data_IF_354078441633
#
_entry.id   IF_354078441633
#
_cell.length_a   1.000
_cell.length_b   1.000
_cell.length_c   1.000
_cell.angle_alpha   90.00
_cell.angle_beta   90.00
_cell.angle_gamma   90.00
#
_symmetry.space_group_name_H-M   'P 1'
#
loop_
_entity.id
_entity.type
_entity.pdbx_description
1 polymer ?
#
# COMPACT_ATOMS: atom_id res chain seq x y z
N UNK A 1 3.43 -6.78 -11.14
CA UNK A 1 4.00 -5.21 -10.96
C UNK A 1 5.19 -5.16 -11.40
N UNK A 2 6.35 -5.24 -10.77
CA UNK A 2 8.02 -4.67 -11.17
C UNK A 2 8.24 -5.44 -12.15
N UNK A 3 7.66 -6.43 -12.62
CA UNK A 3 7.97 -7.35 -14.05
C UNK A 3 7.21 -6.64 -14.95
N UNK A 4 6.51 -6.14 -15.09
CA UNK A 4 5.13 -5.26 -16.07
C UNK A 4 6.04 -4.17 -16.36
N UNK A 5 6.47 -3.50 -15.01
CA UNK A 5 6.71 -2.10 -15.20
C UNK A 5 8.32 -2.42 -15.85
N UNK A 6 9.36 -3.56 -16.14
CA UNK A 6 10.02 -3.71 -15.92
C UNK A 6 10.00 -3.59 -18.02
N UNK A 7 8.80 -4.74 -18.31
CA UNK A 7 8.43 -4.79 -19.60
C UNK A 7 8.61 -3.86 -20.47
N UNK A 8 7.44 -2.61 -19.82
CA UNK A 8 7.37 -1.22 -20.88
C UNK A 8 8.87 -0.71 -20.99
N UNK A 9 9.97 -1.58 -20.66
CA UNK A 9 10.93 -1.08 -21.29
C UNK A 9 11.98 -0.48 -22.20
N UNK A 10 10.72 -1.14 -23.44
CA UNK A 10 11.02 -0.21 -24.54
C UNK A 10 10.21 1.11 -24.83
N UNK A 11 9.86 2.20 -23.35
CA UNK A 11 9.75 3.32 -23.34
C UNK A 11 10.75 4.04 -22.61
N UNK A 12 10.44 4.76 -23.51
CA UNK A 12 11.85 6.06 -22.34
C UNK A 12 11.69 6.49 -20.87
N UNK A 13 11.26 5.12 -20.34
CA UNK A 13 11.33 5.50 -18.93
C UNK A 13 12.06 4.55 -17.54
N UNK A 14 12.82 5.34 -16.40
CA UNK A 14 13.83 4.61 -15.95
C UNK A 14 12.86 4.57 -14.64
N UNK A 15 12.65 3.16 -14.24
CA UNK A 15 11.85 2.75 -12.85
C UNK A 15 12.95 2.79 -11.91
N UNK A 16 12.20 3.26 -10.42
CA UNK A 16 13.10 2.64 -8.98
C UNK A 16 12.01 2.35 -8.18
N UNK A 17 12.62 1.24 -7.55
CA UNK A 17 11.72 0.75 -5.96
C UNK A 17 12.47 1.27 -5.12
N UNK A 18 11.70 2.26 -4.16
CA UNK A 18 12.20 1.91 -2.60
C UNK A 18 11.46 0.63 -1.97
N UNK A 19 12.09 0.29 -1.08
CA UNK A 19 11.77 -1.12 -0.01
C UNK A 19 12.30 -0.90 1.19
N UNK A 20 11.65 -1.45 1.86
CA UNK A 20 12.61 -1.66 3.39
C UNK A 20 13.27 -2.93 3.27
N UNK A 21 12.74 -4.00 2.35
CA UNK A 21 13.59 -5.00 1.86
C UNK A 21 13.40 -5.71 0.97
N UNK A 22 14.61 -6.57 0.42
CA UNK A 22 13.69 -7.10 -0.70
C UNK A 22 14.65 -8.62 -0.49
N UNK A 23 13.50 -9.81 -0.91
CA UNK A 23 13.82 -10.86 -0.53
C UNK A 23 14.48 -11.79 -2.15
N UNK A 24 14.09 -11.10 -3.32
CA UNK A 24 14.25 -11.49 -4.45
C UNK A 24 15.25 -10.74 -5.02
N UNK A 25 15.95 -11.22 -6.17
CA UNK A 25 17.19 -10.16 -7.32
C UNK A 25 15.93 -9.18 -7.84
N UNK A 26 16.08 -7.74 -7.73
CA UNK A 26 15.53 -6.72 -8.82
C UNK A 26 15.51 -7.06 -10.28
N UNK A 27 13.81 -6.82 -10.76
CA UNK A 27 13.94 -7.30 -11.92
C UNK A 27 15.11 -6.56 -13.04
N UNK A 28 15.61 -6.99 -14.33
CA UNK A 28 16.80 -6.51 -14.92
C UNK A 28 15.81 -5.37 -15.66
N UNK A 29 16.85 -3.63 -15.38
CA UNK A 29 16.74 -2.68 -15.63
C UNK A 29 16.13 -1.88 -14.37
N UNK A 30 15.58 -2.29 -13.35
CA UNK A 30 14.87 -1.79 -12.23
C UNK A 30 15.78 -1.52 -11.16
N UNK A 31 16.11 -0.14 -10.64
CA UNK A 31 17.46 0.06 -9.68
C UNK A 31 16.19 0.04 -8.34
N UNK A 32 16.89 -0.42 -7.36
CA UNK A 32 16.17 -0.65 -6.20
C UNK A 32 17.14 -0.21 -4.85
N UNK A 33 16.44 1.06 -4.65
CA UNK A 33 16.69 1.37 -2.87
C UNK A 33 16.27 0.56 -1.95
N UNK A 34 17.19 0.24 -0.98
CA UNK A 34 16.67 -0.80 -0.12
C UNK A 34 17.07 0.30 1.04
N UNK A 35 16.20 0.86 1.90
CA UNK A 35 16.59 1.65 3.13
C UNK A 35 16.31 1.12 4.43
N UNK A 36 16.37 -0.13 4.24
CA UNK A 36 16.67 -1.40 5.73
C UNK A 36 15.19 -1.04 6.66
N UNK A 37 15.43 -1.94 7.50
CA UNK A 37 14.23 -2.43 8.85
C UNK A 37 15.01 -2.23 10.24
N UNK A 38 14.92 -1.19 10.90
CA UNK A 38 15.69 -1.84 11.99
C UNK A 38 15.03 -2.75 12.95
N UNK A 39 15.67 -3.61 14.06
CA UNK A 39 15.14 -4.18 14.64
C UNK A 39 14.04 -3.64 15.76
N UNK A 40 13.30 -3.96 16.52
CA UNK A 40 12.58 -3.40 17.73
C UNK A 40 10.62 -3.11 17.26
N UNK A 41 10.10 -2.23 18.08
CA UNK A 41 8.92 -2.17 17.56
C UNK A 41 8.33 -1.68 16.47
N UNK A 42 7.17 -2.06 15.56
CA UNK A 42 6.48 -1.81 14.72
C UNK A 42 6.17 -0.42 14.09
N UNK A 43 5.78 0.50 15.26
CA UNK A 43 6.21 1.79 15.81
C UNK A 43 7.89 2.49 14.81
N UNK A 44 8.70 2.18 15.26
CA UNK A 44 10.05 2.30 15.14
C UNK A 44 10.52 2.11 13.29
N UNK A 45 10.29 1.26 13.52
CA UNK A 45 9.73 0.29 12.07
C UNK A 45 8.90 1.38 10.65
N UNK A 46 7.71 1.43 11.40
CA UNK A 46 7.56 2.30 9.91
C UNK A 46 7.83 4.17 9.81
N UNK A 47 8.22 4.24 11.03
CA UNK A 47 8.45 5.98 11.51
C UNK A 47 10.02 5.44 10.66
N UNK A 48 10.91 4.46 10.37
CA UNK A 48 12.28 4.83 9.66
C UNK A 48 11.75 4.90 8.10
N UNK A 49 11.08 3.62 8.14
CA UNK A 49 10.75 3.74 6.50
C UNK A 49 10.04 4.93 5.82
N UNK A 50 9.30 5.60 6.59
CA UNK A 50 8.46 7.03 6.10
C UNK A 50 9.61 7.79 6.23
N UNK A 51 11.06 8.13 6.79
CA UNK A 51 11.96 8.94 6.93
C UNK A 51 13.07 8.49 5.45
N UNK A 52 13.38 7.22 5.70
CA UNK A 52 14.63 6.92 4.84
C UNK A 52 13.77 7.12 3.28
N UNK A 53 12.62 6.24 3.29
CA UNK A 53 11.87 6.67 1.68
C UNK A 53 11.53 8.22 1.15
N UNK A 54 11.11 9.16 2.47
CA UNK A 54 10.83 10.57 1.91
C UNK A 54 12.46 11.10 1.49
N UNK A 55 13.71 10.69 2.06
CA UNK A 55 14.80 11.39 2.04
C UNK A 55 15.50 10.54 0.34
N UNK A 56 15.12 9.22 0.03
CA UNK A 56 15.36 8.99 -0.94
C UNK A 56 14.50 9.80 -2.20
N UNK A 57 13.20 9.83 -2.10
CA UNK A 57 12.44 10.44 -2.86
C UNK A 57 13.23 12.10 -2.85
N UNK A 58 13.39 12.66 -2.04
CA UNK A 58 14.02 14.53 -1.92
C UNK A 58 15.24 14.07 -2.90
N UNK A 59 16.75 13.16 -2.95
CA UNK A 59 17.09 12.88 -3.54
C UNK A 59 17.22 13.25 -5.25
N UNK A 60 16.33 11.86 -5.36
CA UNK A 60 15.45 11.59 -6.76
C UNK A 60 15.24 12.54 -7.25
N UNK A 61 15.20 13.27 -8.70
CA UNK A 61 14.42 13.77 -9.32
C UNK A 61 13.28 13.21 -10.14
N UNK A 62 12.31 12.85 -9.73
CA UNK A 62 11.04 12.04 -9.76
C UNK A 62 10.12 12.50 -10.54
N UNK A 63 9.68 11.52 -11.90
CA UNK A 63 8.93 12.82 -12.34
C UNK A 63 7.21 13.07 -12.00
N UNK A 64 7.60 11.15 -11.43
CA UNK A 64 6.14 10.17 -10.44
C UNK A 64 6.12 9.34 -9.82
N UNK A 65 5.77 9.80 -8.67
CA UNK A 65 5.97 9.07 -7.35
C UNK A 65 5.30 7.97 -7.56
N UNK A 66 4.39 6.93 -7.24
CA UNK A 66 3.82 6.28 -7.11
C UNK A 66 4.16 5.15 -5.68
N UNK A 67 2.42 5.46 -4.92
CA UNK A 67 2.98 4.58 -3.28
C UNK A 67 2.08 3.59 -3.72
N UNK A 68 2.81 2.14 -3.29
CA UNK A 68 2.40 1.03 -2.86
C UNK A 68 1.36 0.62 -1.29
N UNK A 69 2.00 1.26 -0.47
CA UNK A 69 2.28 1.40 0.68
C UNK A 69 2.11 2.45 1.68
N UNK A 70 2.55 2.74 2.46
CA UNK A 70 2.78 3.22 4.23
C UNK A 70 3.97 4.52 3.65
N UNK A 71 3.81 5.69 2.67
CA UNK A 71 4.49 6.68 2.46
C UNK A 71 4.21 8.14 2.82
N UNK A 72 4.32 9.24 2.55
CA UNK A 72 4.56 10.19 3.16
C UNK A 72 4.13 11.41 2.14
N UNK A 73 4.65 11.52 1.22
CA UNK A 73 4.20 12.25 0.14
C UNK A 73 4.48 11.46 -0.97
N UNK A 74 3.35 11.49 -1.99
CA UNK A 74 3.14 10.95 -3.33
C UNK A 74 2.49 11.72 -4.40
N UNK A 75 2.66 11.32 -5.38
CA UNK A 75 1.80 12.07 -6.98
C UNK A 75 0.74 11.04 -7.12
N UNK A 76 0.77 9.28 -7.19
CA UNK A 76 -0.73 8.53 -7.31
C UNK A 76 -0.56 7.45 -5.90
N UNK A 77 -1.34 7.10 -5.62
CA UNK A 77 -1.77 6.11 -4.57
C UNK A 77 -2.36 4.80 -5.18
N UNK A 78 -2.13 3.65 -5.25
CA UNK A 78 -2.24 2.07 -5.04
C UNK A 78 -3.53 1.66 -4.02
N UNK A 79 -4.05 1.77 -4.13
CA UNK A 79 -4.94 1.03 -2.90
C UNK A 79 -5.37 -0.51 -3.12
N UNK A 80 -4.67 -1.55 -2.47
CA UNK A 80 -4.67 -3.03 -3.01
C UNK A 80 -5.91 -3.03 -1.90
N UNK A 81 -6.32 -2.89 -0.76
CA UNK A 81 -7.09 -3.52 0.25
C UNK A 81 -7.76 -2.55 0.82
N UNK A 82 -7.98 -1.48 0.33
CA UNK A 82 -9.15 -0.69 1.02
C UNK A 82 -8.39 0.53 2.54
N UNK A 83 -9.16 1.04 2.79
CA UNK A 83 -8.47 2.02 4.19
C UNK A 83 -8.31 1.59 5.38
N UNK A 84 -7.58 1.32 6.53
CA UNK A 84 -7.18 0.72 7.35
C UNK A 84 -8.30 0.67 8.25
N UNK A 85 -8.88 2.13 8.37
CA UNK A 85 -10.35 2.36 9.17
C UNK A 85 -11.07 0.89 9.03
N UNK A 86 -11.73 1.23 7.26
CA UNK A 86 -12.40 0.00 7.02
C UNK A 86 -12.14 -1.25 7.45
N UNK A 87 -10.79 -1.88 7.26
CA UNK A 87 -10.34 -3.41 7.13
C UNK A 87 -10.44 -3.17 8.97
N UNK A 88 -10.29 -2.27 9.83
CA UNK A 88 -10.36 -2.39 11.57
C UNK A 88 -12.09 -2.59 11.63
N UNK A 89 -12.70 -2.17 11.20
CA UNK A 89 -14.12 -2.21 11.29
C UNK A 89 -14.70 -3.52 11.28
N UNK A 90 -14.71 -3.66 9.50
CA UNK A 90 -14.75 -5.43 9.19
C UNK A 90 -14.02 -6.34 10.30
N UNK A 91 -13.09 -6.14 10.64
CA UNK A 91 -12.20 -7.45 11.48
C UNK A 91 -12.86 -7.23 12.67
N UNK A 92 -13.39 -6.09 13.26
CA UNK A 92 -14.26 -6.10 14.55
C UNK A 92 -15.89 -7.01 14.59
N UNK A 93 -16.51 -6.70 13.31
CA UNK A 93 -17.84 -7.59 12.89
C UNK A 93 -16.96 -8.84 12.96
N UNK A 94 -15.87 -9.09 12.77
CA UNK A 94 -15.37 -10.98 12.71
C UNK A 94 -15.92 -11.35 13.95
N UNK A 95 -15.50 -11.00 14.97
CA UNK A 95 -15.27 -11.70 16.24
C UNK A 95 -16.53 -11.39 16.92
N UNK A 96 -16.71 -12.48 17.78
CA UNK A 96 -17.77 -12.37 18.73
C UNK A 96 -18.06 -11.42 20.00
N UNK A 97 -19.35 -11.01 19.73
CA UNK A 97 -19.54 -10.12 20.76
C UNK A 97 -19.15 -10.41 22.57
N UNK A 98 -18.23 -9.78 23.13
CA UNK A 98 -17.91 -9.90 24.50
C UNK A 98 -16.06 -9.21 24.69
N UNK A 99 -15.52 -9.58 26.11
CA UNK A 99 -14.48 -9.53 26.82
C UNK A 99 -13.18 -9.09 25.64
N UNK A 100 -13.20 -10.17 24.69
CA UNK A 100 -12.11 -10.37 23.46
C UNK A 100 -12.50 -9.45 22.66
N UNK A 101 -13.43 -8.88 22.61
CA UNK A 101 -13.90 -7.95 21.17
C UNK A 101 -13.39 -6.17 21.80
N UNK A 102 -13.95 -6.12 23.19
CA UNK A 102 -13.62 -4.94 24.16
C UNK A 102 -11.90 -4.60 24.31
N UNK A 103 -11.35 -5.57 24.25
CA UNK A 103 -9.78 -6.01 24.73
C UNK A 103 -9.05 -5.77 23.32
N UNK A 104 -9.68 -6.09 22.04
CA UNK A 104 -8.97 -6.02 20.68
C UNK A 104 -9.17 -4.70 20.59
N UNK A 105 -10.01 -4.25 20.57
CA UNK A 105 -10.48 -2.81 20.31
C UNK A 105 -9.69 -1.64 21.35
N UNK A 106 -9.62 -1.69 22.56
CA UNK A 106 -8.67 -1.28 23.46
C UNK A 106 -7.33 -1.31 23.15
N UNK A 107 -6.50 -1.87 22.79
CA UNK A 107 -5.18 -2.70 22.10
C UNK A 107 -5.05 -1.54 21.08
N UNK A 108 -5.86 -1.68 20.02
CA UNK A 108 -5.96 -0.82 18.82
C UNK A 108 -5.59 0.67 18.89
N UNK A 109 -6.92 1.05 20.24
CA UNK A 109 -6.86 2.41 20.72
C UNK A 109 -5.19 2.80 21.07
N UNK A 110 -4.51 1.99 22.04
CA UNK A 110 -3.76 2.42 22.61
C UNK A 110 -2.06 1.86 21.73
N UNK A 111 -2.01 1.11 21.14
CA UNK A 111 -0.89 1.01 20.46
C UNK A 111 0.08 2.08 18.92
N UNK A 112 0.78 2.76 19.62
CA UNK A 112 1.66 3.64 18.45
C UNK A 112 1.62 3.54 17.29
N UNK A 113 1.79 1.79 16.79
CA UNK A 113 1.70 1.97 15.24
C UNK A 113 0.59 1.99 14.85
N UNK A 114 -0.91 1.88 15.47
CA UNK A 114 -2.01 2.29 15.04
C UNK A 114 -2.06 3.95 14.66
N UNK A 115 -1.88 4.17 15.92
CA UNK A 115 -2.07 5.80 15.68
C UNK A 115 -1.15 6.54 14.48
N UNK A 116 0.02 6.45 14.77
CA UNK A 116 1.07 6.12 13.54
C UNK A 116 0.09 5.63 12.29
N UNK A 117 -0.21 4.54 11.90
CA UNK A 117 -0.78 4.59 10.86
C UNK A 117 -2.47 5.17 10.55
N UNK A 118 -2.99 5.83 11.48
CA UNK A 118 -4.22 6.70 11.27
C UNK A 118 -3.23 7.99 10.32
N UNK A 119 -2.35 8.65 11.13
CA UNK A 119 -1.95 9.46 10.70
C UNK A 119 -1.83 9.72 9.01
N UNK A 120 -1.10 8.52 9.26
CA UNK A 120 -0.43 8.13 7.41
C UNK A 120 -1.33 8.13 6.23
N UNK A 121 -2.69 7.34 7.32
CA UNK A 121 -3.80 7.48 6.01
C UNK A 121 -4.17 8.49 5.79
N UNK A 122 -4.36 9.14 6.94
CA UNK A 122 -5.59 10.45 6.73
C UNK A 122 -4.49 11.29 5.65
N UNK A 123 -3.64 11.31 6.33
CA UNK A 123 -2.47 12.34 5.03
C UNK A 123 -2.11 11.85 4.11
N UNK A 124 -2.53 10.55 3.67
CA UNK A 124 -2.23 10.28 2.18
C UNK A 124 -3.35 10.22 1.40
N UNK A 125 -4.72 9.79 2.02
CA UNK A 125 -6.14 10.45 1.33
C UNK A 125 -6.49 11.69 0.82
N UNK A 126 -5.99 12.57 1.92
CA UNK A 126 -6.20 13.88 1.90
C UNK A 126 -5.24 14.63 1.51
N UNK A 127 -3.54 14.42 0.82
CA UNK A 127 -3.17 14.82 -0.04
C UNK A 127 -3.34 15.56 -1.22
N UNK A 128 -4.60 15.05 -2.01
CA UNK A 128 -4.57 15.58 -2.87
C UNK A 128 -3.91 14.10 -4.29
N UNK A 129 -3.92 13.87 -3.81
CA UNK A 129 -2.98 12.91 -4.88
C UNK A 129 -4.00 11.75 -5.51
N UNK A 130 -3.40 11.10 -6.85
CA UNK A 130 -4.18 10.71 -7.91
C UNK A 130 -4.53 9.09 -7.14
N UNK A 131 -5.74 8.62 -6.79
CA UNK A 131 -6.43 7.46 -6.13
C UNK A 131 -6.65 6.68 -6.94
N UNK A 132 -5.62 5.27 -6.99
CA UNK A 132 -6.16 4.09 -7.96
C UNK A 132 -6.44 2.94 -6.86
N UNK A 133 -7.94 2.37 -7.07
CA UNK A 133 -8.30 1.02 -6.65
C UNK A 133 -8.06 0.12 -7.05
N UNK A 134 -8.06 -1.22 -6.68
CA UNK A 134 -7.99 -2.27 -7.39
C UNK A 134 -9.14 -3.26 -7.91
N UNK A 135 -10.74 -2.84 -7.15
CA UNK A 135 -11.54 -2.48 -7.66
C UNK A 135 -12.64 -2.01 -7.14
N UNK A 136 -14.01 -1.88 -7.66
CA UNK A 136 -15.03 -0.79 -7.19
C UNK A 136 -15.91 -1.06 -5.62
N UNK A 137 -15.09 -2.42 -5.09
CA UNK A 137 -15.35 -2.62 -3.54
C UNK A 137 -14.47 -1.82 -2.96
N UNK A 138 -13.22 -1.82 -3.25
CA UNK A 138 -11.83 -0.91 -2.39
C UNK A 138 -12.49 0.37 -2.41
N UNK A 139 -12.64 1.06 -4.07
CA UNK A 139 -13.20 2.58 -4.50
C UNK A 139 -14.64 2.83 -3.93
N UNK A 140 -15.66 1.77 -3.12
CA UNK A 140 -16.88 2.08 -2.27
C UNK A 140 -16.30 2.42 -1.10
N UNK A 141 -15.88 1.47 -0.72
CA UNK A 141 -14.95 1.39 1.12
C UNK A 141 -14.25 3.03 0.97
N UNK A 142 -12.93 3.09 0.22
CA UNK A 142 -12.58 4.37 0.24
C UNK A 142 -13.45 5.75 0.27
N UNK A 143 -14.49 5.56 -0.39
CA UNK A 143 -15.26 6.65 -0.26
C UNK A 143 -16.02 7.14 0.65
N UNK A 144 -16.52 5.83 1.11
CA UNK A 144 -17.12 5.95 2.39
C UNK A 144 -16.41 6.49 3.55
N UNK A 145 -14.95 5.65 3.72
CA UNK A 145 -14.18 6.04 5.06
C UNK A 145 -13.33 7.53 4.55
N UNK A 146 -13.50 8.38 3.44
CA UNK A 146 -12.79 9.45 3.42
C UNK A 146 -13.93 10.26 2.28
N UNK A 147 -15.11 10.80 2.60
CA UNK A 147 -15.70 11.63 2.04
C UNK A 147 -15.07 13.04 1.80
N UNK A 148 -15.85 13.23 0.57
CA UNK A 148 -14.88 14.28 -0.03
C UNK A 148 -13.80 14.51 -1.08
N UNK A 149 -13.19 13.28 -0.87
CA UNK A 149 -11.77 12.97 -1.84
C UNK A 149 -12.30 12.94 -3.27
N UNK A 150 -11.68 12.84 -4.47
CA UNK A 150 -11.48 12.93 -5.69
C UNK A 150 -12.23 11.16 -5.58
N UNK A 151 -13.24 11.10 -6.44
CA UNK A 151 -13.75 9.90 -6.98
C UNK A 151 -12.51 8.79 -7.35
N UNK A 152 -11.78 7.57 -6.43
CA UNK A 152 -10.69 7.08 -6.92
C UNK A 152 -10.75 6.25 -8.74
N UNK A 153 -9.75 6.14 -9.23
CA UNK A 153 -9.75 5.65 -10.35
C UNK A 153 -9.63 4.14 -9.78
N UNK A 154 -10.78 3.08 -11.02
CA UNK A 154 -10.76 1.72 -10.72
C UNK A 154 -9.40 0.91 -12.00
N UNK A 155 -8.39 0.06 -11.59
CA UNK A 155 -7.62 -0.48 -12.46
C UNK A 155 -7.35 -1.49 -11.65
N UNK A 156 -8.13 -2.83 -12.62
CA UNK A 156 -8.12 -3.80 -11.57
C UNK A 156 -6.89 -4.87 -11.72
N UNK A 157 -6.42 -6.46 -11.02
CA UNK A 157 -5.24 -6.71 -11.39
C UNK A 157 -5.71 -7.82 -12.44
N UNK A 158 -5.13 -7.50 -13.46
CA UNK A 158 -4.83 -8.42 -14.17
C UNK A 158 -4.00 -9.40 -13.97
N UNK A 159 -4.65 -10.78 -13.94
CA UNK A 159 -4.18 -11.78 -13.45
C UNK A 159 -3.78 -12.70 -14.59
N UNK A 160 -1.96 -13.21 -14.20
CA UNK A 160 -0.85 -13.83 -15.64
C UNK A 160 -2.00 -15.18 -15.64
N UNK A 161 -2.81 -15.36 -17.44
CA UNK A 161 -3.28 -16.32 -17.45
C UNK A 161 -2.56 -17.30 -18.09
N UNK A 162 -1.45 -17.48 -18.21
CA UNK A 162 -0.55 -18.32 -18.63
C UNK A 162 0.01 -19.38 -17.42
N UNK A 163 -0.49 -18.74 -16.11
CA UNK A 163 -0.35 -19.49 -14.88
C UNK A 163 -1.32 -20.05 -14.52
N UNK A 164 -2.81 -19.82 -15.06
CA UNK A 164 -4.07 -20.32 -14.74
C UNK A 164 -4.68 -21.17 -15.42
N UNK A 165 -4.32 -22.15 -15.94
CA UNK A 165 -4.88 -22.95 -16.63
C UNK A 165 -5.92 -23.76 -15.61
N UNK A 166 -7.47 -23.29 -16.78
CA UNK A 166 -8.36 -24.29 -15.48
C UNK A 166 -8.02 -25.82 -15.77
N UNK A 167 -8.42 -26.61 -14.87
CA UNK A 167 -8.41 -28.01 -14.44
C UNK A 167 -9.47 -28.65 -15.90
N UNK A 168 -8.31 -29.13 -16.22
CA UNK A 168 -8.95 -30.67 -17.47
C UNK A 168 -10.03 -30.67 -17.05
N UNK A 169 -11.61 -31.30 -17.56
CA UNK A 169 -12.15 -32.01 -16.82
C UNK A 169 -12.26 -33.40 -16.51
N UNK A 170 -11.13 -33.93 -16.65
CA UNK A 170 -10.57 -35.32 -16.36
C UNK A 170 -10.21 -35.82 -14.77
N UNK A 171 -9.95 -34.51 -14.44
CA UNK A 171 -8.80 -34.72 -12.81
C UNK A 171 -10.02 -33.82 -11.84
#
# INVERSE_FOLDING_TARGET
LAEALAETRNSEHEVEFICARSECLPPVGVRTHIVGRPGGLKFIKMLWFLIRAEQVRKRGNYDLVISLGKTWNQDMMRVGGGPQKTFWELSEKAWPAGFSRWFKHLRRRLLPSNWLTRIIDNHQYRSGCRIICVSDAVRHWTQKAYPGIPVPEVIYNLPDLSRFTPPTPEQ
#
